data_IF_232678308390
#
_entry.id   IF_232678308390
#
_cell.length_a   1.000
_cell.length_b   1.000
_cell.length_c   1.000
_cell.angle_alpha   90.00
_cell.angle_beta   90.00
_cell.angle_gamma   90.00
#
_symmetry.space_group_name_H-M   'P 1'
#
loop_
_entity.id
_entity.type
_entity.pdbx_description
1 polymer ?
#
# COMPACT_ATOMS: atom_id res chain seq x y z
N UNK A 1 -4.56 -19.70 17.77
CA UNK A 1 -3.48 -19.30 16.89
C UNK A 1 -5.12 -18.84 15.97
N UNK A 2 -5.03 -18.37 15.33
CA UNK A 2 -6.14 -17.81 14.13
C UNK A 2 -5.32 -19.30 12.95
N UNK A 3 -6.89 -19.67 12.63
CA UNK A 3 -6.33 -20.66 11.05
C UNK A 3 -5.80 -20.03 10.22
N UNK A 4 -4.90 -20.77 9.60
CA UNK A 4 -4.40 -20.25 8.49
C UNK A 4 -4.91 -20.05 7.31
N UNK A 5 -5.27 -19.17 6.23
CA UNK A 5 -6.08 -19.30 5.44
C UNK A 5 -5.79 -20.23 4.18
N UNK A 6 -6.63 -20.74 3.29
CA UNK A 6 -6.04 -21.82 2.79
C UNK A 6 -5.70 -21.13 1.10
N UNK A 7 -4.39 -21.72 0.92
CA UNK A 7 -4.19 -21.36 -0.04
C UNK A 7 -5.13 -20.80 -1.52
N UNK A 8 -4.89 -20.20 -2.87
CA UNK A 8 -5.76 -19.50 -3.57
C UNK A 8 -6.13 -21.06 -4.28
N UNK A 9 -5.02 -22.20 -4.62
CA UNK A 9 -5.56 -23.21 -5.78
C UNK A 9 -6.09 -24.20 -4.59
N UNK A 10 -6.38 -23.74 -3.48
CA UNK A 10 -7.13 -25.08 -2.50
C UNK A 10 -8.67 -25.42 -2.74
N UNK A 11 -8.53 -26.60 -2.88
CA UNK A 11 -10.05 -27.29 -3.23
C UNK A 11 -11.23 -26.76 -2.28
N UNK A 12 -12.49 -27.21 -2.50
CA UNK A 12 -13.80 -26.88 -1.92
C UNK A 12 -13.29 -27.55 -0.67
N UNK A 13 -12.91 -28.86 0.01
CA UNK A 13 -13.07 -29.41 1.24
C UNK A 13 -11.87 -28.83 1.53
N UNK A 14 -10.79 -28.30 1.20
CA UNK A 14 -9.73 -27.62 2.12
C UNK A 14 -10.40 -26.05 2.61
N UNK A 15 -11.30 -25.63 1.84
CA UNK A 15 -11.98 -24.51 2.33
C UNK A 15 -13.20 -24.32 3.26
N UNK A 16 -14.13 -25.49 3.32
CA UNK A 16 -14.80 -26.33 4.07
C UNK A 16 -14.05 -26.15 5.40
N UNK A 17 -12.93 -26.92 5.46
CA UNK A 17 -12.11 -27.47 6.81
C UNK A 17 -11.78 -26.08 7.58
N UNK A 18 -11.31 -25.28 6.55
CA UNK A 18 -11.04 -24.21 6.99
C UNK A 18 -12.11 -23.23 7.52
N UNK A 19 -12.94 -23.05 7.22
CA UNK A 19 -14.32 -22.86 7.61
C UNK A 19 -14.77 -23.08 8.99
N UNK A 20 -15.06 -24.43 9.03
CA UNK A 20 -15.36 -25.16 10.40
C UNK A 20 -14.17 -24.77 11.29
N UNK A 21 -12.93 -24.63 11.14
CA UNK A 21 -11.70 -24.17 11.77
C UNK A 21 -12.08 -22.72 12.80
N UNK A 22 -12.41 -21.77 11.67
CA UNK A 22 -12.59 -20.30 12.08
C UNK A 22 -13.67 -20.23 13.02
N UNK A 23 -15.27 -21.36 12.71
CA UNK A 23 -16.16 -21.42 13.71
C UNK A 23 -15.94 -21.76 14.62
N UNK A 24 -15.61 -23.03 14.87
CA UNK A 24 -14.89 -23.59 15.90
C UNK A 24 -14.17 -22.96 16.85
N UNK A 25 -12.71 -22.00 16.46
CA UNK A 25 -12.13 -21.55 17.17
C UNK A 25 -12.39 -20.02 18.02
N UNK A 26 -13.66 -19.62 17.36
CA UNK A 26 -13.97 -18.21 17.74
C UNK A 26 -15.75 -17.97 18.51
N UNK A 27 -16.01 -18.73 18.25
CA UNK A 27 -17.64 -19.39 18.59
C UNK A 27 -18.07 -20.65 19.48
N UNK A 28 -17.27 -21.12 19.82
CA UNK A 28 -17.79 -22.60 20.85
C UNK A 28 -18.54 -23.18 20.17
N UNK A 29 -18.95 -22.83 18.97
CA UNK A 29 -19.86 -23.80 18.17
C UNK A 29 -19.43 -24.77 18.08
N UNK A 30 -20.60 -26.24 18.51
CA UNK A 30 -20.49 -27.63 18.17
C UNK A 30 -19.73 -27.65 16.43
N UNK A 31 -18.98 -29.20 16.37
CA UNK A 31 -18.49 -29.72 15.33
C UNK A 31 -19.60 -29.70 14.31
N UNK A 32 -20.72 -30.49 14.60
CA UNK A 32 -21.68 -30.47 13.69
C UNK A 32 -22.22 -29.32 13.05
N UNK A 33 -22.84 -28.22 13.56
CA UNK A 33 -23.14 -26.95 13.71
C UNK A 33 -21.91 -25.81 12.65
N UNK A 34 -20.79 -26.25 13.17
CA UNK A 34 -19.90 -25.69 12.10
C UNK A 34 -19.92 -26.29 10.48
N UNK A 35 -19.91 -27.56 11.08
CA UNK A 35 -19.60 -28.82 9.65
C UNK A 35 -20.72 -28.32 8.36
N UNK A 36 -22.00 -28.14 9.52
CA UNK A 36 -23.20 -28.04 8.24
C UNK A 36 -22.94 -26.07 7.52
N UNK A 37 -22.47 -25.60 8.46
CA UNK A 37 -22.46 -23.89 8.09
C UNK A 37 -21.16 -24.03 7.10
N UNK A 38 -20.01 -24.81 7.08
CA UNK A 38 -19.37 -25.09 6.01
C UNK A 38 -19.77 -25.70 5.24
N UNK A 39 -20.75 -26.43 4.95
CA UNK A 39 -21.19 -27.49 3.60
C UNK A 39 -22.07 -26.53 3.11
N UNK A 40 -22.27 -25.10 3.31
CA UNK A 40 -22.55 -24.19 2.92
C UNK A 40 -21.94 -23.77 1.38
N UNK A 41 -20.61 -23.73 1.75
CA UNK A 41 -19.32 -23.67 0.43
C UNK A 41 -19.18 -24.45 -0.20
N UNK A 42 -20.50 -25.09 -1.79
CA UNK A 42 -20.17 -26.06 -2.09
C UNK A 42 -18.91 -26.48 -3.30
N UNK A 43 -18.73 -25.25 -4.01
CA UNK A 43 -17.93 -25.29 -5.17
C UNK A 43 -16.77 -24.57 -5.14
N UNK A 44 -16.50 -23.49 -4.10
CA UNK A 44 -15.54 -22.65 -4.30
C UNK A 44 -14.06 -22.96 -3.64
N UNK A 45 -13.32 -22.53 -4.57
CA UNK A 45 -11.61 -22.66 -4.21
C UNK A 45 -11.17 -21.53 -3.50
N UNK A 46 -10.14 -21.93 -2.74
CA UNK A 46 -9.70 -20.61 -2.27
C UNK A 46 -9.49 -19.31 -2.71
N UNK A 47 -9.10 -19.61 -4.11
CA UNK A 47 -9.62 -18.04 -4.66
C UNK A 47 -10.95 -17.26 -4.84
N UNK A 48 -12.23 -17.96 -4.91
CA UNK A 48 -13.26 -17.83 -4.85
C UNK A 48 -13.26 -17.00 -3.61
N UNK A 49 -13.10 -17.53 -2.07
CA UNK A 49 -13.06 -16.88 -0.80
C UNK A 49 -12.48 -15.99 -0.44
N UNK A 50 -11.49 -15.75 -1.28
CA UNK A 50 -10.32 -14.55 -0.98
C UNK A 50 -11.33 -13.40 -1.96
N UNK A 51 -11.42 -13.91 -2.81
CA UNK A 51 -11.72 -12.56 -3.31
C UNK A 51 -13.61 -12.41 -3.94
N UNK A 52 -14.02 -13.27 -3.34
CA UNK A 52 -15.70 -12.68 -2.32
C UNK A 52 -15.82 -12.18 -1.87
N UNK A 53 -17.34 -11.09 -2.20
CA UNK A 53 -17.71 -9.81 -1.65
C UNK A 53 -18.16 -10.33 -0.42
N UNK A 54 -18.34 -9.17 0.56
CA UNK A 54 -19.45 -9.16 1.28
C UNK A 54 -20.92 -9.84 1.29
N UNK A 55 -21.64 -9.60 0.18
CA UNK A 55 -22.85 -9.64 -0.38
C UNK A 55 -22.84 -11.18 -0.65
N UNK A 56 -21.54 -11.54 -1.25
CA UNK A 56 -21.33 -13.11 -1.56
C UNK A 56 -21.69 -13.97 -0.04
N UNK A 57 -20.94 -13.34 0.72
CA UNK A 57 -20.66 -14.68 2.03
C UNK A 57 -22.25 -14.15 2.99
N UNK A 58 -22.43 -13.05 3.08
CA UNK A 58 -23.59 -12.43 3.52
C UNK A 58 -25.04 -13.81 2.40
N UNK A 59 -25.23 -13.81 1.42
CA UNK A 59 -26.05 -14.92 0.56
C UNK A 59 -25.97 -16.62 1.18
N UNK A 60 -24.54 -16.17 1.11
CA UNK A 60 -24.61 -17.81 1.46
C UNK A 60 -24.60 -18.56 2.56
N UNK A 61 -23.91 -17.75 3.75
CA UNK A 61 -24.37 -17.62 5.26
C UNK A 61 -25.23 -17.07 5.91
N UNK A 62 -25.75 -16.64 5.12
CA UNK A 62 -26.62 -15.48 6.29
C UNK A 62 -26.43 -14.15 6.51
N UNK A 63 -26.71 -12.80 6.91
CA UNK A 63 -26.40 -11.80 7.54
C UNK A 63 -24.96 -11.69 8.33
N UNK A 64 -25.58 -12.52 9.81
CA UNK A 64 -24.75 -12.53 10.22
C UNK A 64 -23.07 -12.70 10.74
N UNK A 65 -23.78 -14.41 10.15
CA UNK A 65 -22.19 -15.58 10.15
C UNK A 65 -21.52 -14.73 8.68
N UNK A 66 -22.28 -14.66 7.75
CA UNK A 66 -21.67 -14.18 6.25
C UNK A 66 -20.45 -12.85 6.22
N UNK A 67 -20.75 -11.81 7.27
CA UNK A 67 -20.46 -10.95 7.67
C UNK A 67 -19.23 -11.30 8.48
N UNK A 68 -19.15 -12.04 9.51
CA UNK A 68 -18.04 -12.74 10.32
C UNK A 68 -17.41 -12.75 9.75
N UNK A 69 -17.77 -14.15 8.72
CA UNK A 69 -16.71 -15.12 8.05
C UNK A 69 -15.71 -14.26 7.00
N UNK A 70 -16.40 -13.15 6.34
CA UNK A 70 -16.08 -12.11 5.81
C UNK A 70 -15.37 -11.47 6.30
N UNK A 71 -14.83 -10.97 7.39
CA UNK A 71 -13.92 -10.16 8.52
C UNK A 71 -12.56 -10.72 8.79
N UNK A 72 -13.17 -12.34 9.04
CA UNK A 72 -12.24 -12.88 9.36
C UNK A 72 -11.04 -13.27 8.06
N UNK A 73 -11.50 -13.94 6.99
CA UNK A 73 -11.09 -14.28 5.85
C UNK A 73 -9.62 -13.03 5.77
N UNK A 74 -10.44 -12.19 5.55
CA UNK A 74 -10.03 -10.79 5.50
C UNK A 74 -8.45 -10.41 6.58
N UNK A 75 -9.04 -10.42 7.70
CA UNK A 75 -7.94 -10.43 9.17
C UNK A 75 -7.04 -11.65 8.38
N UNK A 76 -7.16 -12.59 8.46
CA UNK A 76 -6.26 -13.63 7.99
C UNK A 76 -5.24 -13.87 6.74
N UNK A 77 -5.73 -12.77 5.76
CA UNK A 77 -5.29 -12.78 4.72
C UNK A 77 -4.02 -11.38 4.98
N UNK A 78 -4.63 -10.05 5.65
CA UNK A 78 -3.76 -9.10 6.09
C UNK A 78 -2.42 -9.85 7.07
N UNK A 79 -3.06 -10.75 7.74
CA UNK A 79 -2.18 -11.06 8.47
C UNK A 79 -0.71 -11.77 8.05
N UNK A 80 -1.48 -12.63 6.99
CA UNK A 80 -0.26 -13.66 6.25
C UNK A 80 0.41 -12.93 5.31
N UNK A 81 -0.24 -11.70 5.03
CA UNK A 81 0.64 -10.81 3.84
C UNK A 81 1.51 -10.04 5.12
N UNK A 82 1.31 -9.27 6.31
CA UNK A 82 2.14 -8.32 7.06
C UNK A 82 3.26 -9.58 7.30
N UNK A 83 3.27 -10.77 7.78
CA UNK A 83 4.20 -11.59 8.15
C UNK A 83 4.88 -12.29 6.71
N UNK A 84 4.44 -11.89 5.52
CA UNK A 84 5.42 -12.50 4.38
C UNK A 84 6.77 -11.43 4.17
N UNK A 85 7.30 -12.25 3.40
CA UNK A 85 8.56 -11.51 2.92
C UNK A 85 8.56 -10.00 2.33
N UNK A 86 7.12 -9.92 1.32
CA UNK A 86 6.67 -9.00 0.59
C UNK A 86 6.32 -7.61 1.46
N UNK A 87 5.42 -7.74 2.17
CA UNK A 87 4.76 -7.46 3.40
C UNK A 87 5.73 -6.80 4.01
N UNK A 88 6.66 -7.69 4.94
CA UNK A 88 7.63 -6.90 5.55
C UNK A 88 8.41 -5.47 4.89
N UNK A 89 9.49 -6.48 3.21
CA UNK A 89 10.00 -5.35 2.51
C UNK A 89 9.63 -4.24 2.36
N UNK A 90 8.04 -4.21 1.64
CA UNK A 90 7.47 -3.07 1.20
C UNK A 90 6.80 -2.27 2.72
N UNK A 91 7.09 -2.73 4.07
CA UNK A 91 6.63 -2.06 5.03
C UNK A 91 8.03 -1.23 5.52
N UNK A 92 8.84 -1.92 5.62
CA UNK A 92 10.75 -1.37 6.02
C UNK A 92 11.20 -0.09 5.07
N UNK A 93 10.34 -0.42 3.56
CA UNK A 93 10.87 0.62 2.57
C UNK A 93 10.39 1.49 2.58
N UNK A 94 8.62 1.37 3.07
CA UNK A 94 8.04 2.43 3.58
C UNK A 94 8.25 3.65 4.46
N UNK A 95 8.73 2.84 5.82
CA UNK A 95 9.29 3.32 6.95
C UNK A 95 10.44 4.49 6.45
N UNK A 96 11.36 3.85 5.66
CA UNK A 96 12.84 4.37 5.25
C UNK A 96 12.33 5.54 4.59
N UNK A 97 11.38 5.76 3.35
CA UNK A 97 11.00 6.81 2.37
C UNK A 97 10.41 7.88 3.88
N UNK A 98 9.54 7.71 4.83
CA UNK A 98 8.97 8.87 5.39
C UNK A 98 10.24 9.58 6.29
N UNK A 99 11.30 8.36 6.75
CA UNK A 99 12.13 9.30 8.11
C UNK A 99 13.45 9.83 6.63
N UNK A 100 13.99 9.42 5.36
CA UNK A 100 14.85 10.07 4.68
C UNK A 100 13.97 11.29 4.51
N UNK A 101 12.37 11.21 3.77
CA UNK A 101 12.17 12.85 3.82
C UNK A 101 11.92 13.32 5.18
N UNK A 102 11.52 12.97 6.25
CA UNK A 102 11.47 14.01 6.99
C UNK A 102 13.17 14.66 7.61
N UNK A 103 14.07 13.40 7.11
CA UNK A 103 15.33 13.99 7.30
C UNK A 103 16.25 14.88 6.85
N UNK A 104 15.72 14.85 5.28
CA UNK A 104 16.03 15.82 3.93
C UNK A 104 14.56 16.86 4.35
N UNK A 105 13.89 17.04 5.00
CA UNK A 105 12.92 18.43 5.86
C UNK A 105 13.20 19.05 6.88
N UNK A 106 14.27 17.98 7.74
CA UNK A 106 15.06 18.77 8.99
C UNK A 106 15.95 19.83 8.10
N UNK A 107 16.93 18.88 7.23
CA UNK A 107 18.04 20.07 6.67
C UNK A 107 17.95 21.00 6.40
N UNK A 108 16.86 21.20 5.78
CA UNK A 108 16.34 22.44 5.10
C UNK A 108 16.13 23.21 6.32
N UNK A 109 15.32 23.57 7.13
CA UNK A 109 15.04 23.99 8.45
C UNK A 109 16.38 24.48 8.99
N UNK A 110 17.15 23.09 9.27
CA UNK A 110 18.68 23.91 9.84
C UNK A 110 19.51 24.64 8.81
N UNK A 111 19.43 24.84 8.02
CA UNK A 111 20.29 25.27 6.61
C UNK A 111 19.65 26.65 6.80
N UNK A 112 18.54 26.92 6.82
CA UNK A 112 17.51 28.33 6.93
C UNK A 112 17.90 28.86 8.02
N UNK A 113 17.51 28.25 9.37
CA UNK A 113 17.83 29.07 10.54
C UNK A 113 19.47 29.12 10.63
N UNK A 114 20.48 28.35 10.23
CA UNK A 114 21.57 28.83 10.26
C UNK A 114 22.13 29.74 9.25
N UNK A 115 21.74 29.97 8.10
CA UNK A 115 22.17 30.86 7.16
C UNK A 115 21.34 32.16 6.45
N UNK A 116 20.33 32.42 6.94
CA UNK A 116 19.46 33.35 7.06
C UNK A 116 18.95 33.19 5.50
N UNK A 117 17.31 33.86 5.36
CA UNK A 117 17.07 33.40 4.43
C UNK A 117 17.57 34.11 3.02
N UNK A 118 18.22 33.17 2.41
CA UNK A 118 18.47 33.63 0.48
C UNK A 118 17.07 32.98 -0.35
N UNK A 119 16.84 33.60 -0.87
CA UNK A 119 16.09 33.18 -2.01
C UNK A 119 16.88 32.06 -3.28
N UNK A 120 17.55 32.16 -3.06
CA UNK A 120 18.35 31.33 -4.40
C UNK A 120 18.96 30.28 -3.25
N UNK A 121 19.38 30.27 -2.08
CA UNK A 121 19.16 29.20 -1.25
C UNK A 121 17.71 28.30 -1.30
N UNK A 122 16.78 28.51 -0.94
CA UNK A 122 15.29 28.22 -0.93
C UNK A 122 15.16 26.80 -2.26
N UNK A 123 15.65 27.94 -3.07
CA UNK A 123 15.04 27.56 -4.43
C UNK A 123 16.29 26.25 -4.81
N UNK A 124 17.45 26.39 -4.17
CA UNK A 124 18.58 24.71 -4.41
C UNK A 124 17.93 24.29 -3.23
N UNK A 125 18.08 23.98 -2.16
CA UNK A 125 17.39 23.20 -1.43
C UNK A 125 15.83 22.33 -1.58
N UNK A 126 15.16 23.25 -2.07
CA UNK A 126 12.94 22.56 -2.31
C UNK A 126 13.24 21.59 -3.14
N UNK A 127 14.68 21.69 -4.01
CA UNK A 127 14.34 20.47 -4.98
C UNK A 127 14.77 19.06 -4.59
N UNK A 128 15.23 18.91 -3.67
CA UNK A 128 15.80 17.05 -2.63
C UNK A 128 14.52 17.53 -2.01
N UNK A 129 13.66 17.88 -1.42
CA UNK A 129 12.63 17.90 -0.95
C UNK A 129 11.68 17.29 -1.47
N UNK A 130 11.65 18.03 -3.05
CA UNK A 130 9.81 17.40 -3.92
C UNK A 130 10.39 16.38 -4.69
N UNK A 131 11.99 15.76 -4.45
CA UNK A 131 12.65 14.68 -5.14
C UNK A 131 11.92 13.43 -3.70
N UNK A 132 12.30 13.88 -2.47
CA UNK A 132 11.65 13.13 -1.44
C UNK A 132 10.24 12.47 -1.48
N UNK A 133 9.52 13.75 -1.41
CA UNK A 133 8.21 13.40 -1.49
C UNK A 133 7.74 12.87 -2.98
N UNK A 134 8.28 12.86 -4.33
CA UNK A 134 7.89 12.07 -5.22
C UNK A 134 8.07 10.54 -4.96
N UNK A 135 9.66 10.58 -4.41
CA UNK A 135 9.98 8.73 -3.91
C UNK A 135 9.12 8.25 -2.59
N UNK A 136 8.74 9.32 -1.44
CA UNK A 136 7.91 8.77 -0.72
C UNK A 136 6.45 8.24 -1.15
N UNK A 137 5.98 9.22 -2.05
CA UNK A 137 4.38 8.64 -2.95
C UNK A 137 4.73 7.64 -3.40
N UNK A 138 5.71 7.10 -4.04
CA UNK A 138 5.93 5.83 -5.14
C UNK A 138 5.89 4.97 -4.11
N UNK A 139 6.49 4.76 -3.06
CA UNK A 139 6.91 3.90 -2.09
C UNK A 139 4.96 3.85 -1.32
N UNK A 140 4.64 4.67 -0.91
CA UNK A 140 3.72 4.81 -0.01
C UNK A 140 2.44 4.05 -1.64
N UNK A 141 2.39 4.17 -2.81
CA UNK A 141 1.53 3.94 -3.46
C UNK A 141 2.07 2.23 -3.83
N UNK A 142 3.39 1.88 -4.25
CA UNK A 142 3.66 0.60 -3.82
C UNK A 142 2.90 -0.25 -3.09
N UNK A 143 3.14 -0.03 -1.70
CA UNK A 143 2.85 -0.50 -0.33
C UNK A 143 1.27 -0.45 -0.28
N UNK A 144 0.18 0.59 -0.63
CA UNK A 144 -1.19 0.32 -0.94
C UNK A 144 -1.75 -0.63 -1.82
N UNK A 145 -0.56 -0.67 -2.61
CA UNK A 145 -1.03 -1.65 -4.36
C UNK A 145 -1.04 -3.24 -3.63
N UNK A 146 0.10 -3.17 -2.77
CA UNK A 146 0.39 -4.83 -2.81
C UNK A 146 -0.44 -4.98 -0.95
N UNK A 147 -0.93 -4.36 -0.27
CA UNK A 147 -1.78 -4.39 0.62
C UNK A 147 -2.99 -4.99 0.50
N UNK A 148 -3.16 -5.76 1.16
CA UNK A 148 -4.65 -7.00 0.78
C UNK A 148 -5.46 -6.05 1.52
N UNK A 149 -7.20 -5.97 1.12
CA UNK A 149 -8.15 -5.45 1.86
C UNK A 149 -8.41 -3.28 1.19
N UNK A 150 -8.98 -2.96 1.88
CA UNK A 150 -9.84 -1.95 1.35
C UNK A 150 -8.91 -0.50 1.84
N UNK A 151 -8.21 -0.82 2.55
CA UNK A 151 -7.36 0.01 3.32
C UNK A 151 -6.07 0.55 2.43
N UNK A 152 -5.67 -0.50 1.54
CA UNK A 152 -4.51 -0.47 0.65
C UNK A 152 -4.71 0.78 -0.07
N UNK A 153 -6.22 0.45 -0.84
CA UNK A 153 -6.69 1.50 -1.66
C UNK A 153 -6.54 3.22 -1.50
N UNK A 154 -6.91 3.63 0.10
CA UNK A 154 -6.77 4.87 0.54
C UNK A 154 -5.61 5.07 0.56
N UNK A 155 -4.19 4.06 0.79
CA UNK A 155 -2.94 4.39 0.93
C UNK A 155 -2.41 4.97 -0.35
N UNK A 156 -2.88 3.90 -1.64
CA UNK A 156 -2.27 4.06 -2.87
C UNK A 156 -2.66 5.34 -3.19
N UNK A 157 -3.80 5.99 -3.05
CA UNK A 157 -4.56 7.23 -3.47
C UNK A 157 -3.56 8.06 -3.14
N UNK A 158 -3.38 8.18 -1.48
CA UNK A 158 -2.46 9.43 -0.84
C UNK A 158 -1.37 9.30 -1.76
N UNK A 159 -0.40 8.14 -1.94
CA UNK A 159 0.75 8.17 -1.91
C UNK A 159 0.90 8.61 -3.96
N UNK A 160 -0.34 8.38 -4.29
CA UNK A 160 -0.44 8.72 -6.11
C UNK A 160 -0.29 10.03 -6.07
N UNK A 161 -1.18 11.32 -5.03
CA UNK A 161 -1.51 12.80 -5.20
C UNK A 161 0.11 13.11 -4.85
N UNK A 162 0.44 12.24 -3.75
CA UNK A 162 1.70 13.36 -3.61
C UNK A 162 3.36 12.94 -4.56
N UNK A 163 3.30 11.65 -5.54
CA UNK A 163 3.95 11.30 -6.22
C UNK A 163 3.56 12.27 -7.79
N UNK A 164 2.23 12.67 -7.92
CA UNK A 164 2.16 13.53 -9.33
C UNK A 164 2.67 14.63 -8.86
N UNK A 165 1.92 15.32 -7.15
CA UNK A 165 2.92 16.66 -6.83
C UNK A 165 3.99 17.01 -6.79
N UNK A 166 4.87 16.00 -6.30
CA UNK A 166 6.34 15.57 -6.51
C UNK A 166 7.28 15.78 -8.28
N UNK A 167 6.50 14.91 -8.51
CA UNK A 167 6.81 14.85 -9.87
C UNK A 167 6.43 16.21 -11.08
N UNK A 168 5.52 16.80 -10.67
CA UNK A 168 4.80 18.19 -10.98
C UNK A 168 6.27 19.29 -11.07
N UNK A 169 6.70 19.40 -9.64
CA UNK A 169 7.38 20.42 -9.16
C UNK A 169 9.11 20.01 -9.78
N UNK A 170 9.04 18.58 -9.48
CA UNK A 170 10.71 18.58 -10.18
C UNK A 170 10.58 19.04 -11.75
N UNK A 171 9.69 18.47 -12.54
CA UNK A 171 9.79 18.64 -13.71
C UNK A 171 9.52 20.06 -14.34
N UNK A 172 8.84 21.46 -13.22
CA UNK A 172 9.06 22.76 -13.71
C UNK A 172 10.23 23.18 -13.19
N UNK A 173 11.33 22.50 -12.28
CA UNK A 173 12.56 22.81 -11.89
C UNK A 173 13.05 22.43 -13.24
N UNK A 174 13.46 20.73 -13.66
CA UNK A 174 14.11 20.34 -14.45
C UNK A 174 14.14 21.46 -15.93
N UNK A 175 13.18 21.16 -16.45
CA UNK A 175 12.84 22.09 -18.25
C UNK A 175 13.71 23.29 -18.08
N UNK A 176 13.39 24.44 -17.43
CA UNK A 176 14.21 25.44 -17.52
C UNK A 176 15.96 25.48 -17.76
N UNK A 177 16.15 24.47 -16.86
CA UNK A 177 17.44 24.18 -16.49
C UNK A 177 18.21 23.94 -18.02
N UNK A 178 17.13 22.51 -18.13
CA UNK A 178 17.80 22.04 -19.58
C UNK A 178 17.94 22.75 -20.80
N UNK A 179 17.05 23.72 -20.66
CA UNK A 179 16.64 24.41 -21.41
C UNK A 179 17.77 25.60 -21.90
N UNK A 180 18.12 25.91 -20.49
CA UNK A 180 18.98 27.07 -20.35
C UNK A 180 20.49 26.59 -21.05
N UNK A 181 20.83 25.24 -20.34
CA UNK A 181 22.23 24.48 -20.81
C UNK A 181 22.06 24.25 -22.59
N UNK A 182 21.11 24.49 -22.84
CA UNK A 182 20.85 24.20 -24.64
C UNK A 182 21.24 25.14 -25.04
N UNK A 183 20.71 26.69 -24.76
CA UNK A 183 20.40 27.69 -25.26
C UNK A 183 22.16 28.58 -25.02
N UNK A 184 23.00 28.25 -23.80
CA UNK A 184 24.25 28.67 -23.80
C UNK A 184 25.05 28.12 -24.96
N UNK A 185 24.31 27.14 -25.09
CA UNK A 185 25.44 25.91 -25.97
C UNK A 185 25.99 25.88 -27.31
N UNK A 186 24.78 26.92 -27.99
CA UNK A 186 24.21 27.25 -29.11
C UNK A 186 24.00 29.08 -29.64
N UNK A 187 24.53 29.32 -27.95
CA UNK A 187 25.27 31.05 -28.08
C UNK A 187 25.77 31.31 -29.52
N UNK A 188 25.62 32.29 -30.32
CA UNK A 188 26.46 32.46 -31.24
C UNK A 188 27.68 33.07 -30.68
N UNK A 189 28.99 32.32 -30.65
CA UNK A 189 30.13 33.53 -30.02
C UNK A 189 30.14 34.68 -31.29
N UNK A 190 30.62 35.75 -30.55
CA UNK A 190 30.38 36.96 -30.97
C UNK A 190 31.33 36.82 -32.09
N UNK A 191 31.15 37.64 -33.49
CA UNK A 191 32.11 38.21 -34.59
C UNK A 191 32.38 39.10 -33.99
N UNK A 192 33.84 39.20 -33.52
CA UNK A 192 34.86 40.46 -33.77
C UNK A 192 35.04 40.74 -34.65
#
# INVERSE_FOLDING_TARGET
MSPKLPARSAGPDEVRAYIVRVLMSQHDITSDAANETAGLWRLGRGSELRDASVQVFKSIFGDYTGWFLFRIVHENELEDWQQSAIGMISFYTLIGSIILAALLVLRVLVLHALKGLSLQGLKKASFPIFQALLVMGLFMLNYGLLMPGSNGVAIAICGSMISVFGGFVVLLYFIPQVAGQVGAKYAPVGGE
#
